data_IF_178587865133
#
_entry.id   IF_178587865133
#
_cell.length_a   1.000
_cell.length_b   1.000
_cell.length_c   1.000
_cell.angle_alpha   90.00
_cell.angle_beta   90.00
_cell.angle_gamma   90.00
#
_symmetry.space_group_name_H-M   'P 1'
#
loop_
_entity.id
_entity.type
_entity.pdbx_description
1 polymer ?
#
# COMPACT_ATOMS: atom_id res chain seq x y z
N UNK A 1 0.20 -13.42 24.12
CA UNK A 1 -0.72 -14.27 23.15
C UNK A 1 -0.27 -13.53 21.37
N UNK A 2 0.25 -14.00 20.88
CA UNK A 2 -0.21 -13.43 19.61
C UNK A 2 -1.45 -13.22 19.36
N UNK A 3 -1.79 -11.80 19.27
CA UNK A 3 -3.05 -11.63 18.96
C UNK A 3 -3.14 -11.26 17.18
N UNK A 4 -4.46 -11.52 16.65
CA UNK A 4 -4.62 -11.03 15.02
C UNK A 4 -4.89 -9.52 14.93
N UNK A 5 -3.99 -8.99 14.08
CA UNK A 5 -4.03 -7.81 13.90
C UNK A 5 -4.46 -7.62 12.21
N UNK A 6 -5.26 -6.41 11.84
CA UNK A 6 -5.39 -6.57 10.60
C UNK A 6 -6.00 -4.54 10.20
N UNK A 7 -4.74 -4.56 9.01
CA UNK A 7 -4.67 -2.97 8.72
C UNK A 7 -5.84 -3.21 7.73
N UNK A 8 -6.34 -1.98 7.04
CA UNK A 8 -6.98 -1.61 6.06
C UNK A 8 -6.15 -0.78 5.27
N UNK A 9 -5.88 -0.67 4.21
CA UNK A 9 -5.35 -0.22 3.23
C UNK A 9 -5.61 0.42 1.93
N UNK A 10 -6.16 1.70 1.58
CA UNK A 10 -6.68 2.04 0.09
C UNK A 10 -5.31 2.51 -0.38
N UNK A 11 -5.51 2.23 -1.76
CA UNK A 11 -4.41 2.86 -2.57
C UNK A 11 -4.95 3.70 -3.39
N UNK A 12 -4.23 4.79 -4.05
CA UNK A 12 -4.61 5.45 -5.53
C UNK A 12 -5.62 6.35 -5.44
N UNK A 13 -5.47 7.19 -4.45
CA UNK A 13 -6.20 8.14 -3.63
C UNK A 13 -5.27 9.70 -4.32
N UNK A 14 -6.07 10.52 -4.95
CA UNK A 14 -5.87 11.11 -6.03
C UNK A 14 -7.21 12.34 -7.04
N UNK A 15 -6.62 13.50 -6.64
CA UNK A 15 -8.05 14.55 -7.19
C UNK A 15 -8.78 13.98 -8.07
N UNK A 16 -8.33 12.84 -9.83
CA UNK A 16 -9.30 12.67 -10.27
C UNK A 16 -9.51 10.83 -10.37
N UNK A 17 -9.24 10.81 -8.89
CA UNK A 17 -10.26 9.46 -8.86
C UNK A 17 -11.45 9.12 -8.99
N UNK A 18 -12.17 8.05 -8.67
CA UNK A 18 -13.74 8.07 -8.98
C UNK A 18 -13.98 7.82 -7.59
N UNK A 19 -14.47 9.04 -7.50
CA UNK A 19 -15.00 9.65 -5.89
C UNK A 19 -16.15 8.99 -5.30
N UNK A 20 -17.30 8.12 -6.55
CA UNK A 20 -18.55 7.66 -6.08
C UNK A 20 -17.89 6.35 -5.38
N UNK A 21 -16.88 5.76 -5.71
CA UNK A 21 -16.33 4.43 -5.47
C UNK A 21 -15.76 4.10 -4.08
N UNK A 22 -14.99 5.41 -3.88
CA UNK A 22 -14.55 5.48 -2.98
C UNK A 22 -15.26 6.50 -1.36
N UNK A 23 -16.18 6.92 -1.94
CA UNK A 23 -17.48 7.08 -1.37
C UNK A 23 -17.85 6.09 -0.48
N UNK A 24 -18.10 5.28 -1.10
CA UNK A 24 -18.85 3.62 -1.14
C UNK A 24 -18.40 2.95 0.39
N UNK A 25 -16.93 3.18 -0.16
CA UNK A 25 -15.61 2.59 0.59
C UNK A 25 -15.82 3.28 1.97
N UNK A 26 -16.03 4.61 2.32
CA UNK A 26 -15.84 5.55 3.48
C UNK A 26 -17.23 5.38 4.15
N UNK A 27 -18.17 5.19 3.14
CA UNK A 27 -19.55 5.10 3.90
C UNK A 27 -19.44 3.79 4.75
N UNK A 28 -18.92 2.80 4.37
CA UNK A 28 -19.30 1.30 5.18
C UNK A 28 -17.77 1.12 5.56
N UNK A 29 -16.79 2.01 5.96
CA UNK A 29 -15.86 2.04 7.20
C UNK A 29 -16.51 2.54 8.30
N UNK A 30 -16.86 3.22 7.90
CA UNK A 30 -17.55 4.77 9.17
C UNK A 30 -19.06 3.72 9.31
N UNK A 31 -19.56 2.85 9.20
CA UNK A 31 -20.32 2.06 9.53
C UNK A 31 -19.99 1.24 10.18
N UNK A 32 -18.52 0.97 10.59
CA UNK A 32 -17.84 -0.22 11.62
C UNK A 32 -17.09 0.62 12.27
N UNK A 33 -16.88 2.05 12.08
CA UNK A 33 -15.85 2.58 13.26
C UNK A 33 -14.34 2.22 12.72
N UNK A 34 -14.15 2.23 11.49
CA UNK A 34 -12.56 1.85 10.77
C UNK A 34 -11.77 2.90 10.19
N UNK A 35 -10.85 2.96 10.81
CA UNK A 35 -9.55 4.40 9.94
C UNK A 35 -9.01 3.60 9.11
N UNK A 36 -8.18 3.63 7.88
CA UNK A 36 -7.58 3.05 7.01
C UNK A 36 -6.73 4.05 7.12
N UNK A 37 -5.50 2.97 6.64
CA UNK A 37 -4.46 3.59 5.63
C UNK A 37 -4.83 4.18 4.51
N UNK A 38 -4.39 5.21 3.92
CA UNK A 38 -4.91 5.64 2.76
C UNK A 38 -3.64 6.53 2.22
N UNK A 39 -3.29 5.92 1.13
CA UNK A 39 -2.56 6.47 -0.10
C UNK A 39 -2.63 7.29 -1.16
N UNK A 40 -2.59 8.76 -0.92
CA UNK A 40 -2.31 9.84 -1.31
C UNK A 40 -1.45 9.72 -2.31
N UNK A 41 -1.68 9.90 -3.65
CA UNK A 41 -0.62 10.30 -4.85
C UNK A 41 -0.68 12.15 -4.88
N UNK A 42 0.38 12.61 -4.26
CA UNK A 42 0.73 13.85 -4.30
C UNK A 42 0.58 14.63 -5.94
N UNK A 43 0.96 14.36 -6.94
CA UNK A 43 0.46 14.77 -8.60
C UNK A 43 0.42 13.49 -9.39
N UNK A 44 -0.45 13.67 -9.31
CA UNK A 44 -0.96 12.19 -10.24
C UNK A 44 -1.44 12.45 -11.30
N UNK A 45 0.00 11.34 -12.41
CA UNK A 45 0.24 11.92 -13.54
C UNK A 45 0.01 10.26 -14.64
N UNK A 46 -0.65 9.12 -14.15
CA UNK A 46 -0.96 8.34 -14.48
C UNK A 46 -2.49 8.19 -15.11
N UNK A 47 -2.51 8.08 -16.45
CA UNK A 47 -3.73 8.05 -16.92
C UNK A 47 -5.07 7.04 -16.79
N UNK A 48 -4.27 6.08 -16.26
CA UNK A 48 -5.26 5.29 -15.53
C UNK A 48 -5.93 5.36 -13.99
N UNK A 49 -5.67 6.43 -13.69
CA UNK A 49 -6.03 7.07 -12.77
C UNK A 49 -6.74 8.62 -12.54
N UNK A 50 -6.82 9.01 -14.05
CA UNK A 50 -7.50 10.49 -14.61
C UNK A 50 -8.91 10.28 -15.12
N UNK A 51 -9.83 9.89 -13.74
CA UNK A 51 -11.44 8.66 -14.02
C UNK A 51 -12.05 9.66 -14.31
N UNK A 52 -12.28 10.79 -13.14
CA UNK A 52 -12.85 12.55 -13.29
C UNK A 52 -12.08 13.53 -13.58
N UNK A 53 -12.85 14.69 -13.81
CA UNK A 53 -11.80 16.02 -13.46
C UNK A 53 -11.53 16.56 -12.42
N UNK A 54 -10.65 17.13 -12.41
CA UNK A 54 -9.83 17.64 -11.22
C UNK A 54 -10.60 18.62 -10.14
N UNK A 55 -10.72 17.66 -8.88
CA UNK A 55 -12.07 18.08 -7.93
C UNK A 55 -10.75 19.10 -7.25
N UNK A 56 -11.35 20.32 -7.23
CA UNK A 56 -10.63 21.53 -6.27
C UNK A 56 -10.82 21.37 -5.00
N UNK A 57 -11.18 20.78 -4.05
CA UNK A 57 -11.48 20.30 -2.90
C UNK A 57 -11.08 19.47 -1.96
N UNK A 58 -10.74 18.89 -2.93
CA UNK A 58 -9.47 17.07 -2.42
C UNK A 58 -8.93 17.12 -1.83
N UNK A 59 -8.17 17.91 -1.67
CA UNK A 59 -7.47 18.48 -0.25
C UNK A 59 -7.73 18.89 1.27
N UNK A 60 -8.92 19.68 0.92
CA UNK A 60 -9.96 19.84 2.38
C UNK A 60 -10.78 18.41 2.56
N UNK A 61 -11.29 17.60 1.66
CA UNK A 61 -11.50 16.02 1.72
C UNK A 61 -10.41 15.52 2.60
N UNK A 62 -9.62 15.45 2.00
CA UNK A 62 -8.21 14.45 2.27
C UNK A 62 -7.79 14.64 4.19
N UNK A 63 -8.33 16.18 4.34
CA UNK A 63 -8.10 16.63 6.23
C UNK A 63 -9.26 16.49 6.82
N UNK A 64 -10.58 16.19 5.83
CA UNK A 64 -11.78 15.49 6.83
C UNK A 64 -11.51 14.15 6.75
N UNK A 65 -10.98 13.31 6.38
CA UNK A 65 -11.03 12.09 6.62
C UNK A 65 -9.67 12.10 8.05
N UNK A 66 -9.03 12.81 7.74
CA UNK A 66 -7.70 12.59 8.29
C UNK A 66 -8.25 13.37 9.87
N UNK A 67 -9.39 13.74 10.42
CA UNK A 67 -10.01 14.15 11.37
C UNK A 67 -10.54 13.54 12.12
N UNK A 68 -11.43 12.83 10.80
CA UNK A 68 -12.15 11.01 11.36
C UNK A 68 -11.12 10.12 11.64
N UNK A 69 -10.08 10.27 11.65
CA UNK A 69 -8.62 9.11 12.25
C UNK A 69 -8.22 8.46 10.98
N UNK A 70 -8.52 8.75 9.77
CA UNK A 70 -7.90 8.05 8.53
C UNK A 70 -6.35 8.53 9.05
N UNK A 71 -5.42 7.43 8.33
CA UNK A 71 -4.11 7.68 8.41
C UNK A 71 -3.85 7.78 7.14
N UNK A 72 -2.94 9.52 7.08
CA UNK A 72 -2.75 9.23 5.33
C UNK A 72 -1.38 8.92 4.91
N UNK A 73 -1.19 8.83 4.02
CA UNK A 73 0.38 7.94 3.39
C UNK A 73 0.59 8.59 2.35
N UNK A 74 1.76 8.82 2.07
CA UNK A 74 2.46 9.23 0.70
C UNK A 74 2.33 8.18 -0.45
N UNK A 75 1.75 7.79 -1.30
CA UNK A 75 1.86 6.44 -2.39
C UNK A 75 2.70 7.52 -4.00
N UNK A 76 3.66 7.08 -3.59
CA UNK A 76 4.65 7.50 -4.65
C UNK A 76 4.69 8.58 -4.89
N UNK A 77 4.68 9.49 -5.67
CA UNK A 77 5.17 11.07 -6.10
C UNK A 77 4.01 11.19 -7.31
N UNK A 78 4.19 10.62 -8.61
CA UNK A 78 3.19 10.86 -9.48
C UNK A 78 2.60 9.83 -9.92
N UNK A 79 3.07 8.63 -9.63
CA UNK A 79 2.34 7.01 -10.21
C UNK A 79 2.95 6.89 -11.67
N UNK A 80 3.71 7.34 -12.59
CA UNK A 80 4.12 7.04 -13.65
C UNK A 80 5.77 5.80 -13.07
N UNK A 81 5.39 5.07 -14.03
CA UNK A 81 6.19 3.94 -13.91
C UNK A 81 7.05 3.83 -15.20
N UNK A 82 8.55 4.70 -14.70
CA UNK A 82 9.64 4.72 -15.70
C UNK A 82 10.70 4.02 -15.80
N UNK A 83 11.00 2.81 -14.78
CA UNK A 83 11.59 1.76 -14.58
C UNK A 83 10.93 0.50 -15.18
N UNK A 84 11.77 -0.54 -15.30
CA UNK A 84 11.42 -1.78 -15.84
C UNK A 84 12.58 -2.87 -14.63
N UNK A 85 12.22 -2.94 -13.54
CA UNK A 85 12.97 -3.33 -12.54
C UNK A 85 12.13 -4.10 -11.52
N UNK A 86 12.23 -4.78 -11.01
CA UNK A 86 11.53 -5.48 -9.66
C UNK A 86 11.82 -4.83 -8.27
N UNK A 87 12.49 -4.13 -8.02
CA UNK A 87 12.98 -3.47 -6.94
C UNK A 87 13.06 -5.34 -5.71
N UNK A 88 12.77 -4.56 -4.38
CA UNK A 88 13.15 -5.38 -3.58
C UNK A 88 12.02 -6.73 -3.40
N UNK A 89 10.82 -6.46 -3.58
CA UNK A 89 9.91 -7.36 -3.31
C UNK A 89 8.76 -7.48 -4.41
N UNK A 90 8.91 -6.39 -5.82
CA UNK A 90 7.62 -6.66 -6.57
C UNK A 90 7.83 -7.70 -7.61
N UNK A 91 6.41 -8.42 -7.74
CA UNK A 91 6.96 -9.61 -8.78
C UNK A 91 6.89 -9.28 -10.26
N UNK A 92 6.57 -8.02 -10.55
CA UNK A 92 6.37 -7.24 -11.45
C UNK A 92 7.48 -6.81 -12.33
N UNK A 93 7.70 -6.26 -13.53
CA UNK A 93 8.61 -4.79 -14.13
C UNK A 93 8.47 -3.66 -14.20
N UNK A 94 7.92 -3.06 -13.51
CA UNK A 94 7.82 -1.95 -13.32
C UNK A 94 7.49 -1.10 -12.30
N UNK A 95 8.46 0.23 -12.28
CA UNK A 95 8.71 1.08 -11.08
C UNK A 95 8.45 2.57 -11.36
N UNK A 96 7.91 3.20 -10.38
CA UNK A 96 8.35 4.91 -10.18
C UNK A 96 9.79 4.48 -9.30
N UNK A 97 10.27 4.00 -8.48
CA UNK A 97 11.36 4.21 -8.14
C UNK A 97 12.60 3.45 -8.24
N UNK A 98 12.01 1.90 -7.92
CA UNK A 98 13.75 0.91 -8.18
C UNK A 98 13.96 1.18 -9.48
N UNK A 99 15.78 1.28 -9.31
CA UNK A 99 16.48 0.80 -10.56
C UNK A 99 17.25 2.32 -10.71
N UNK A 100 15.98 3.65 -10.13
CA UNK A 100 16.74 5.36 -10.41
C UNK A 100 17.80 5.52 -9.36
N UNK A 101 18.63 6.28 -9.44
CA UNK A 101 19.88 6.72 -9.14
C UNK A 101 18.88 7.57 -7.40
N UNK A 102 19.73 6.92 -6.24
CA UNK A 102 19.45 7.86 -5.11
C UNK A 102 19.11 9.24 -5.44
N UNK A 103 19.82 10.55 -6.09
CA UNK A 103 19.68 11.69 -6.13
C UNK A 103 17.78 11.43 -6.71
N UNK A 104 17.64 10.87 -7.93
CA UNK A 104 16.09 11.00 -8.37
C UNK A 104 15.66 10.44 -7.53
N UNK A 105 15.53 9.44 -6.91
CA UNK A 105 14.07 9.33 -5.94
C UNK A 105 14.33 9.92 -4.85
N UNK A 106 15.24 10.45 -4.56
CA UNK A 106 15.34 11.52 -3.69
C UNK A 106 14.34 12.80 -3.67
N UNK A 107 14.85 13.60 -4.89
CA UNK A 107 14.04 14.15 -5.46
C UNK A 107 12.44 14.24 -5.65
N UNK A 108 12.02 13.31 -6.03
CA UNK A 108 10.83 12.70 -6.20
C UNK A 108 9.89 12.51 -5.01
N UNK A 109 10.59 11.55 -3.83
CA UNK A 109 10.46 11.83 -2.43
C UNK A 109 10.04 12.82 -2.10
N UNK A 110 10.98 13.98 -2.03
CA UNK A 110 10.90 15.64 -1.11
C UNK A 110 9.97 16.21 -2.05
N UNK A 111 9.78 15.80 -3.22
CA UNK A 111 8.79 16.82 -4.13
C UNK A 111 7.63 16.71 -3.28
N UNK A 112 6.72 15.13 -3.91
CA UNK A 112 5.75 14.77 -3.01
C UNK A 112 5.61 14.99 -1.44
N UNK A 113 6.58 15.35 -1.05
CA UNK A 113 5.84 15.25 0.60
C UNK A 113 6.03 16.96 0.48
N UNK A 114 6.86 17.75 -0.78
CA UNK A 114 6.54 19.13 -0.21
C UNK A 114 5.27 19.55 -0.88
N UNK A 115 4.81 18.74 -1.85
CA UNK A 115 3.42 19.31 -2.37
C UNK A 115 2.03 18.45 -0.91
N UNK A 116 2.30 17.63 -0.24
CA UNK A 116 1.63 16.75 0.94
C UNK A 116 1.42 18.60 2.16
N UNK A 117 2.44 18.47 2.51
CA UNK A 117 3.15 19.79 3.15
C UNK A 117 2.34 21.17 2.59
N UNK A 118 2.50 21.57 1.57
CA UNK A 118 1.37 22.85 0.88
C UNK A 118 -0.01 23.16 0.87
N UNK A 119 0.16 21.58 1.41
CA UNK A 119 -1.74 21.20 1.31
C UNK A 119 -2.33 21.52 3.00
N UNK A 120 -1.61 21.39 3.93
CA UNK A 120 -1.35 20.66 4.99
C UNK A 120 -1.80 19.69 5.24
N UNK A 121 -1.09 18.66 5.08
CA UNK A 121 -1.19 17.58 4.85
C UNK A 121 0.29 16.62 5.42
N UNK A 122 0.38 16.67 6.68
CA UNK A 122 1.86 16.04 7.24
C UNK A 122 1.69 14.44 7.39
N UNK A 123 2.41 13.48 6.73
CA UNK A 123 3.00 12.12 6.83
C UNK A 123 4.42 11.94 6.95
N UNK A 124 4.58 10.72 8.08
CA UNK A 124 5.73 10.10 7.97
C UNK A 124 5.41 8.00 7.58
N UNK A 125 4.22 8.17 6.57
CA UNK A 125 3.72 6.99 6.04
C UNK A 125 4.20 6.98 4.52
N UNK A 126 4.89 6.15 3.39
CA UNK A 126 4.94 5.95 2.81
C UNK A 126 4.66 4.76 2.34
N UNK A 127 4.21 4.34 1.05
CA UNK A 127 4.20 2.70 0.24
C UNK A 127 4.37 3.18 -1.26
N UNK A 128 5.08 2.02 -1.95
CA UNK A 128 5.46 2.44 -3.47
C UNK A 128 4.59 2.12 -4.03
N UNK A 129 4.18 2.71 -5.28
CA UNK A 129 3.32 1.98 -6.42
C UNK A 129 3.74 1.00 -6.86
N UNK A 130 3.02 -0.06 -7.26
CA UNK A 130 3.14 -1.06 -7.65
C UNK A 130 4.11 -2.22 -6.59
N UNK A 131 4.42 -1.76 -5.64
CA UNK A 131 5.36 -2.48 -4.35
C UNK A 131 6.24 -2.13 -4.97
N UNK A 132 6.69 -1.80 -5.86
CA UNK A 132 8.28 -1.66 -6.23
C UNK A 132 9.21 -0.49 -5.29
N UNK A 133 10.00 -1.08 -4.30
CA UNK A 133 11.18 -0.31 -3.91
C UNK A 133 12.34 -0.69 -3.91
N UNK A 134 13.45 -0.01 -3.54
CA UNK A 134 14.68 -0.76 -3.43
C UNK A 134 15.46 0.52 -2.56
N UNK A 135 16.84 -0.51 -2.19
CA UNK A 135 17.36 0.31 -1.03
C UNK A 135 18.04 1.83 -1.07
N UNK A 136 17.57 2.34 -2.52
CA UNK A 136 18.18 4.00 -2.41
C UNK A 136 16.30 4.62 -2.10
N UNK A 137 15.50 3.86 -2.33
CA UNK A 137 14.08 4.54 -1.91
C UNK A 137 14.46 4.50 -0.45
N UNK A 138 14.45 3.47 0.21
CA UNK A 138 14.48 3.47 1.66
C UNK A 138 15.75 4.49 2.47
N UNK A 139 16.67 4.84 1.92
CA UNK A 139 17.47 5.86 2.11
C UNK A 139 16.92 6.98 2.01
N UNK A 140 16.47 7.14 0.49
CA UNK A 140 15.65 8.93 0.40
C UNK A 140 14.60 8.87 1.64
N UNK A 141 13.38 7.85 1.70
CA UNK A 141 12.74 7.93 2.65
C UNK A 141 13.35 8.76 3.94
N UNK A 142 14.18 8.01 4.40
CA UNK A 142 15.24 7.65 5.83
C UNK A 142 15.46 9.68 5.79
N UNK A 143 15.94 9.87 4.52
CA UNK A 143 16.45 11.28 5.08
C UNK A 143 15.57 12.29 4.05
N UNK A 144 14.42 12.11 3.63
CA UNK A 144 13.45 13.04 3.64
C UNK A 144 12.26 12.99 4.98
N UNK A 145 13.01 12.21 6.48
CA UNK A 145 12.24 12.44 7.60
C UNK A 145 10.95 11.15 7.49
N UNK A 146 10.25 10.29 6.72
CA UNK A 146 9.41 9.00 7.03
C UNK A 146 9.91 8.27 7.76
N UNK A 147 9.37 7.46 8.66
CA UNK A 147 9.67 6.50 9.07
C UNK A 147 8.89 5.22 8.74
N UNK A 148 7.73 4.87 8.10
CA UNK A 148 7.47 3.86 7.88
C UNK A 148 7.48 3.55 6.33
N UNK A 149 7.33 2.64 5.89
CA UNK A 149 7.18 2.31 4.56
C UNK A 149 6.20 0.90 4.63
N UNK A 150 4.97 0.64 3.95
CA UNK A 150 3.72 0.16 4.32
C UNK A 150 4.19 -0.96 3.10
N UNK A 151 5.16 -1.46 2.84
CA UNK A 151 5.14 -2.26 1.72
C UNK A 151 6.17 -3.85 2.57
N UNK A 152 6.05 -5.08 2.29
CA UNK A 152 6.96 -6.29 3.17
C UNK A 152 6.31 -7.38 2.88
N UNK A 153 7.26 -8.43 2.67
CA UNK A 153 6.88 -10.02 2.84
C UNK A 153 7.40 -10.58 4.01
N UNK A 154 7.81 -9.82 4.81
CA UNK A 154 8.19 -10.26 6.63
C UNK A 154 6.88 -10.69 7.28
N UNK A 155 7.05 -11.19 8.05
CA UNK A 155 5.58 -11.62 8.86
C UNK A 155 5.56 -10.69 10.31
N UNK A 156 6.56 -9.99 10.50
CA UNK A 156 6.81 -8.57 11.40
C UNK A 156 7.40 -7.62 11.40
N UNK A 157 7.21 -6.48 11.25
CA UNK A 157 7.90 -4.98 11.61
C UNK A 157 9.61 -5.55 11.60
N UNK A 158 10.08 -4.97 10.89
CA UNK A 158 11.41 -4.93 10.83
C UNK A 158 11.88 -3.49 10.42
N UNK A 159 13.15 -2.88 10.78
CA UNK A 159 14.33 -2.07 10.65
C UNK A 159 15.18 -1.80 9.37
N UNK A 160 15.00 -1.42 8.37
CA UNK A 160 16.18 -1.40 7.10
C UNK A 160 16.18 0.37 6.64
N UNK A 161 17.07 1.07 6.89
CA UNK A 161 17.92 2.11 6.54
C UNK A 161 16.97 3.26 7.69
N UNK A 162 16.65 3.34 9.22
CA UNK A 162 16.28 3.25 9.43
C UNK A 162 14.48 3.61 9.46
N UNK A 163 13.94 3.24 8.47
CA UNK A 163 12.85 3.17 7.88
C UNK A 163 12.24 1.40 8.58
N UNK A 164 10.98 1.38 9.74
CA UNK A 164 10.04 0.54 9.69
C UNK A 164 9.31 -0.11 8.32
N UNK A 165 9.79 -1.07 8.26
CA UNK A 165 9.02 -1.97 6.79
C UNK A 165 7.70 -2.42 7.16
N UNK A 166 6.08 -2.06 7.20
CA UNK A 166 5.39 -2.67 7.87
C UNK A 166 4.37 -3.89 6.68
N UNK A 167 4.62 -5.26 7.48
CA UNK A 167 4.36 -6.10 6.59
C UNK A 167 2.76 -6.11 5.39
N UNK A 168 3.01 -5.79 4.24
CA UNK A 168 2.07 -5.81 3.18
C UNK A 168 2.35 -6.85 2.24
N UNK A 169 1.57 -8.29 2.36
CA UNK A 169 1.96 -9.61 2.06
C UNK A 169 1.43 -9.85 0.46
N UNK A 170 0.14 -9.39 0.47
CA UNK A 170 -0.53 -9.07 -1.06
C UNK A 170 -1.59 -8.19 -1.31
N UNK A 171 -1.63 -8.39 -2.76
CA UNK A 171 -2.54 -7.20 -2.65
C UNK A 171 -3.95 -8.10 -2.65
N UNK A 172 -5.39 -7.66 -2.10
CA UNK A 172 -6.48 -7.20 -2.04
C UNK A 172 -6.13 -7.91 -0.38
N UNK A 173 -7.55 -8.57 0.10
CA UNK A 173 -8.04 -9.10 1.04
C UNK A 173 -6.96 -10.95 1.29
N UNK A 174 -5.93 -10.71 2.24
CA UNK A 174 -5.03 -11.75 2.62
C UNK A 174 -6.21 -13.10 3.08
N UNK A 175 -5.13 -14.25 3.23
CA UNK A 175 -5.55 -15.75 3.51
C UNK A 175 -5.37 -15.44 5.41
N UNK A 176 -6.29 -15.06 6.07
CA UNK A 176 -5.94 -14.24 7.36
C UNK A 176 -6.49 -15.96 8.25
N UNK A 177 -5.47 -16.08 9.19
CA UNK A 177 -5.17 -17.18 10.19
C UNK A 177 -5.75 -16.72 11.37
N UNK A 178 -6.18 -17.47 12.41
CA UNK A 178 -6.22 -16.97 13.58
C UNK A 178 -5.41 -15.88 14.22
N UNK A 179 -4.09 -15.74 14.12
CA UNK A 179 -3.27 -15.07 14.68
C UNK A 179 -2.43 -14.44 13.38
N UNK A 180 -1.69 -13.59 13.57
CA UNK A 180 -0.72 -12.67 12.73
C UNK A 180 -0.71 -11.33 12.50
N UNK A 181 -0.09 -10.63 11.23
CA UNK A 181 -0.62 -9.25 11.40
C UNK A 181 -0.51 -8.97 9.91
N UNK A 182 -1.66 -8.71 9.51
CA UNK A 182 -2.06 -8.85 8.05
C UNK A 182 -2.65 -7.76 7.36
N UNK A 183 -2.22 -7.16 6.23
CA UNK A 183 -2.82 -5.61 5.67
C UNK A 183 -3.34 -6.46 4.25
N UNK A 184 -4.98 -5.66 4.05
CA UNK A 184 -5.75 -6.31 3.33
C UNK A 184 -5.73 -4.66 2.48
N UNK A 185 -5.44 -4.87 0.84
CA UNK A 185 -5.59 -3.59 0.20
C UNK A 185 -6.31 -3.37 -0.48
N UNK A 186 -7.12 -2.51 -1.18
CA UNK A 186 -8.38 -2.02 -1.65
C UNK A 186 -7.60 -1.16 -2.78
N UNK A 187 -8.44 -0.96 -3.92
CA UNK A 187 -8.14 0.08 -4.71
C UNK A 187 -9.51 0.23 -5.53
N UNK A 188 -10.62 1.34 -4.56
CA UNK A 188 -11.94 1.50 -4.98
C UNK A 188 -12.21 1.56 -6.24
N UNK A 189 -11.98 2.44 -7.22
CA UNK A 189 -11.68 2.84 -8.56
C UNK A 189 -11.39 1.22 -9.36
N UNK A 190 -10.93 0.11 -9.12
CA UNK A 190 -11.29 -1.14 -9.86
C UNK A 190 -12.16 -1.29 -9.39
N UNK A 191 -13.60 -1.24 -8.41
CA UNK A 191 -14.76 -1.75 -8.37
C UNK A 191 -16.06 -1.28 -9.41
N UNK A 192 -15.80 -1.22 -10.68
CA UNK A 192 -16.80 -1.20 -11.52
C UNK A 192 -16.42 -2.26 -12.61
N UNK A 193 -14.85 -2.31 -12.40
CA UNK A 193 -14.70 -3.50 -13.49
C UNK A 193 -15.21 -4.84 -13.00
N UNK A 194 -15.72 -5.57 -14.08
CA UNK A 194 -16.49 -6.86 -14.14
C UNK A 194 -15.44 -8.13 -13.19
N UNK A 195 -13.84 -8.03 -13.44
CA UNK A 195 -13.12 -9.36 -12.71
C UNK A 195 -12.81 -8.22 -11.31
N UNK A 196 -13.40 -7.04 -10.72
CA UNK A 196 -12.75 -6.71 -9.46
C UNK A 196 -13.78 -6.45 -8.65
N UNK A 197 -15.14 -6.49 -9.36
CA UNK A 197 -16.42 -5.98 -8.64
C UNK A 197 -16.56 -7.21 -6.96
N UNK A 198 -16.18 -7.85 -7.14
CA UNK A 198 -16.20 -8.80 -5.78
C UNK A 198 -15.25 -7.99 -4.65
N UNK A 199 -14.17 -7.05 -5.20
CA UNK A 199 -13.70 -6.80 -3.73
C UNK A 199 -14.13 -5.66 -3.08
N UNK A 200 -15.63 -4.76 -3.31
CA UNK A 200 -16.72 -4.81 -2.07
C UNK A 200 -16.97 -5.07 -1.52
N UNK A 201 -17.62 -6.61 -1.64
CA UNK A 201 -18.08 -7.37 -1.03
C UNK A 201 -16.57 -8.05 -0.05
N UNK A 202 -15.85 -8.45 -0.78
CA UNK A 202 -14.32 -8.83 0.25
C UNK A 202 -14.47 -7.99 1.62
N UNK A 203 -14.67 -6.39 1.20
CA UNK A 203 -14.26 -5.47 2.54
C UNK A 203 -15.49 -5.96 3.28
N UNK A 204 -16.64 -6.05 2.76
CA UNK A 204 -17.64 -6.06 3.78
C UNK A 204 -17.71 -7.46 4.36
N UNK A 205 -17.44 -8.07 4.19
CA UNK A 205 -17.08 -9.18 4.90
C UNK A 205 -15.85 -9.48 5.79
N UNK A 206 -15.17 -8.72 5.18
CA UNK A 206 -14.06 -8.50 6.33
C UNK A 206 -13.95 -7.81 7.39
N UNK A 207 -14.95 -6.59 7.28
CA UNK A 207 -15.15 -5.95 8.38
C UNK A 207 -16.52 -6.74 8.99
N UNK A 208 -17.72 -7.12 8.69
CA UNK A 208 -18.37 -7.94 9.17
C UNK A 208 -17.82 -9.31 9.88
N UNK A 209 -17.00 -9.67 9.64
CA UNK A 209 -16.06 -10.62 10.20
C UNK A 209 -15.29 -10.39 11.70
N UNK A 210 -14.13 -9.24 11.28
CA UNK A 210 -12.90 -9.44 11.92
C UNK A 210 -12.63 -7.97 12.49
N UNK A 211 -14.21 -7.28 12.64
CA UNK A 211 -14.09 -5.66 13.20
C UNK A 211 -13.27 -5.05 14.54
N UNK A 212 -13.55 -6.64 15.34
CA UNK A 212 -12.57 -6.32 16.70
C UNK A 212 -10.91 -6.72 16.83
N UNK A 213 -10.66 -6.65 15.39
CA UNK A 213 -9.05 -7.74 14.60
C UNK A 213 -8.40 -6.52 14.25
N UNK A 214 -9.44 -5.35 13.33
CA UNK A 214 -8.97 -4.21 12.75
C UNK A 214 -7.91 -3.30 13.53
N UNK A 215 -7.31 -2.82 13.31
CA UNK A 215 -6.49 -1.83 14.19
C UNK A 215 -6.13 -0.30 13.15
N UNK A 216 -5.97 0.43 13.44
CA UNK A 216 -5.77 1.44 12.98
C UNK A 216 -4.32 1.54 12.81
N UNK A 217 -3.92 2.37 12.18
CA UNK A 217 -2.40 2.44 11.93
C UNK A 217 -0.85 2.25 12.83
N UNK A 218 -1.71 3.17 13.64
CA UNK A 218 -0.93 3.34 14.68
C UNK A 218 -0.54 2.54 16.03
N UNK A 219 -1.60 2.14 16.22
CA UNK A 219 -2.27 0.75 16.31
C UNK A 219 -1.35 -0.43 16.35
N UNK A 220 -1.35 -0.91 14.92
CA UNK A 220 -0.71 -1.42 13.78
C UNK A 220 0.29 -1.55 14.21
N UNK A 221 1.07 -0.72 13.78
CA UNK A 221 2.87 -0.30 13.83
C UNK A 221 3.13 -0.38 15.69
N UNK A 222 2.64 -0.42 16.19
CA UNK A 222 2.95 -0.59 17.89
C UNK A 222 3.03 -2.20 18.37
N UNK A 223 3.70 -2.57 18.01
CA UNK A 223 4.13 -4.00 17.44
C UNK A 223 5.39 -4.63 17.62
N UNK A 224 5.95 -5.14 18.60
CA UNK A 224 7.30 -5.96 18.42
C UNK A 224 7.99 -6.08 17.55
N UNK A 225 9.01 -5.67 16.95
CA UNK A 225 9.76 -5.48 15.96
C UNK A 225 10.27 -7.04 16.20
N UNK A 226 10.07 -7.70 14.95
CA UNK A 226 10.41 -9.19 14.30
C UNK A 226 12.29 -9.07 14.10
N UNK A 227 13.01 -10.49 14.65
CA UNK A 227 14.58 -10.23 14.48
C UNK A 227 14.74 -10.18 13.30
N UNK A 228 15.53 -9.13 12.59
CA UNK A 228 15.84 -8.80 10.98
C UNK A 228 15.99 -9.67 10.88
N UNK A 229 17.20 -10.61 10.66
CA UNK A 229 17.75 -12.14 10.35
C UNK A 229 16.68 -12.88 9.73
N UNK A 230 15.98 -13.31 10.53
CA UNK A 230 14.99 -13.90 10.56
C UNK A 230 13.42 -13.84 9.12
N UNK A 231 13.27 -12.68 9.31
CA UNK A 231 12.31 -12.16 8.70
C UNK A 231 12.64 -12.01 7.44
N UNK A 232 14.08 -11.08 6.91
CA UNK A 232 14.48 -10.76 5.91
C UNK A 232 14.70 -12.14 5.18
N UNK A 233 15.00 -13.40 5.79
CA UNK A 233 15.05 -14.50 5.35
C UNK A 233 13.68 -15.23 4.99
N UNK A 234 12.62 -14.98 5.70
CA UNK A 234 11.29 -15.29 5.11
C UNK A 234 10.49 -14.02 3.93
N UNK A 235 10.73 -12.61 4.01
CA UNK A 235 10.84 -12.01 2.94
C UNK A 235 11.69 -12.79 1.45
N UNK A 236 12.97 -12.85 1.79
CA UNK A 236 13.69 -12.95 0.41
C UNK A 236 13.33 -14.88 0.17
N UNK A 237 12.68 -15.92 0.61
CA UNK A 237 12.22 -16.65 0.62
C UNK A 237 11.12 -16.40 -0.63
N UNK A 238 10.15 -15.89 0.56
CA UNK A 238 8.53 -15.54 0.04
C UNK A 238 8.60 -15.00 -1.36
N UNK A 239 9.39 -13.78 -1.83
CA UNK A 239 9.83 -13.40 -3.38
C UNK A 239 10.38 -14.22 -3.83
N UNK A 240 11.45 -14.84 -3.64
CA UNK A 240 11.73 -15.97 -4.85
C UNK A 240 10.95 -16.84 -4.93
N UNK A 241 9.83 -17.37 -3.99
CA UNK A 241 8.63 -18.33 -4.70
C UNK A 241 7.51 -17.66 -5.44
N UNK A 242 7.78 -16.31 -5.06
CA UNK A 242 6.68 -15.76 -6.08
C UNK A 242 7.26 -15.07 -7.30
N UNK A 243 8.25 -14.97 -7.49
CA UNK A 243 9.24 -14.53 -8.83
C UNK A 243 9.48 -15.90 -9.35
N UNK A 244 9.84 -16.57 -8.99
CA UNK A 244 10.40 -17.68 -9.74
C UNK A 244 9.19 -18.89 -9.94
N UNK A 245 8.56 -19.65 -8.39
CA UNK A 245 7.50 -20.88 -8.94
C UNK A 245 6.49 -20.63 -9.13
N UNK A 246 5.77 -19.74 -8.54
CA UNK A 246 4.55 -19.45 -8.78
C UNK A 246 4.38 -18.93 -10.17
N UNK A 247 5.00 -18.63 -10.83
CA UNK A 247 4.91 -18.00 -11.96
C UNK A 247 5.15 -19.15 -12.93
N UNK A 248 5.76 -19.79 -12.62
CA UNK A 248 6.01 -20.97 -13.36
C UNK A 248 4.88 -22.12 -13.59
N UNK A 249 4.39 -22.25 -12.31
CA UNK A 249 3.16 -22.82 -12.17
C UNK A 249 1.67 -22.25 -12.80
N UNK A 250 1.64 -20.92 -12.54
CA UNK A 250 0.25 -20.31 -12.99
C UNK A 250 0.79 -20.83 -14.59
N UNK A 251 2.09 -20.94 -15.19
CA UNK A 251 2.25 -20.86 -16.66
C UNK A 251 1.78 -22.57 -16.94
N UNK A 252 2.54 -23.58 -16.25
CA UNK A 252 1.96 -24.63 -16.98
C UNK A 252 0.59 -25.07 -16.39
N UNK A 253 0.17 -24.56 -15.37
CA UNK A 253 -1.50 -24.49 -15.23
C UNK A 253 -2.49 -23.95 -16.36
N UNK A 254 -1.91 -22.87 -17.56
CA UNK A 254 -2.87 -22.31 -18.21
C UNK A 254 -2.50 -22.80 -19.32
N UNK A 255 -1.59 -23.40 -19.74
CA UNK A 255 -0.41 -23.69 -21.02
C UNK A 255 -0.59 -25.50 -21.41
N UNK A 256 -0.57 -25.96 -19.78
CA UNK A 256 -0.59 -27.36 -20.45
C UNK A 256 -1.83 -28.52 -19.55
N UNK A 257 -2.67 -27.98 -19.47
CA UNK A 257 -3.64 -28.68 -18.47
C UNK A 257 -4.86 -28.18 -18.74
N UNK A 258 -5.10 -27.18 -19.92
CA UNK A 258 -6.28 -26.84 -20.50
C UNK A 258 -6.51 -28.11 -21.44
N UNK A 259 -7.57 -28.78 -21.53
CA UNK A 259 -7.77 -29.70 -22.91
C UNK A 259 -7.71 -28.87 -24.10
#
# INVERSE_FOLDING_TARGET
MNKLNILIRFDDICPTMDYSQFKKATDLLDKYNVHPLIGVIPECQDEELLIEEYHSDFWNYIKELEKKGYKIAMHGFNHVYDTKTRGNINCGFKSEFAGHSFIKQYEKIKKGKEILESHNVYTDVFFAPSHSYDDNTLRALSKCGFKYISDGYSKKIIRRYGIKCVPCRTTGVPKIKNKGNYTAVFHAHEWVRSDKAHAYNELENLLKKYSNSIKDFDIFVDQPQGNYAIQNIIEKVTVFYLRYIKSKLSYVKHNVLKP
#
